data_IF_113759006175
#
_entry.id   IF_113759006175
#
_cell.length_a   1.000
_cell.length_b   1.000
_cell.length_c   1.000
_cell.angle_alpha   90.00
_cell.angle_beta   90.00
_cell.angle_gamma   90.00
#
_symmetry.space_group_name_H-M   'P 1'
#
loop_
_entity.id
_entity.type
_entity.pdbx_description
1 polymer ?
#
# COMPACT_ATOMS: atom_id res chain seq x y z
N UNK A 1 -37.45 35.23 -47.64
CA UNK A 1 -36.14 34.61 -47.53
C UNK A 1 -35.09 34.97 -46.30
N UNK A 2 -34.61 35.92 -47.01
CA UNK A 2 -33.04 36.83 -46.06
C UNK A 2 -33.16 37.00 -44.86
N UNK A 3 -34.87 37.23 -43.89
CA UNK A 3 -35.10 37.11 -42.48
C UNK A 3 -35.05 35.71 -41.84
N UNK A 4 -35.48 34.37 -42.12
CA UNK A 4 -34.75 33.17 -41.82
C UNK A 4 -33.56 32.60 -41.85
N UNK A 5 -32.75 33.09 -43.31
CA UNK A 5 -31.72 32.72 -42.87
C UNK A 5 -30.57 33.99 -41.68
N UNK A 6 -31.28 34.89 -41.92
CA UNK A 6 -30.81 35.67 -40.13
C UNK A 6 -30.61 34.76 -38.82
N UNK A 7 -31.87 34.57 -38.66
CA UNK A 7 -32.43 33.68 -37.84
C UNK A 7 -31.73 32.69 -37.31
N UNK A 8 -31.94 31.98 -38.64
CA UNK A 8 -30.96 30.62 -38.21
C UNK A 8 -29.50 30.67 -38.15
N UNK A 9 -29.13 31.23 -38.78
CA UNK A 9 -27.38 31.93 -38.18
C UNK A 9 -27.36 32.31 -36.36
N UNK A 10 -28.19 32.92 -36.54
CA UNK A 10 -28.41 33.71 -34.72
C UNK A 10 -28.48 32.39 -34.01
N UNK A 11 -28.95 31.42 -33.93
CA UNK A 11 -29.64 30.20 -33.51
C UNK A 11 -28.35 29.29 -32.99
N UNK A 12 -28.21 29.43 -34.54
CA UNK A 12 -26.65 28.05 -34.43
C UNK A 12 -25.33 29.12 -34.05
N UNK A 13 -25.46 29.91 -33.96
CA UNK A 13 -24.10 31.38 -33.34
C UNK A 13 -24.54 31.49 -31.77
N UNK A 14 -25.85 31.18 -31.08
CA UNK A 14 -26.37 30.99 -29.79
C UNK A 14 -25.94 30.03 -29.09
N UNK A 15 -24.41 29.89 -29.39
CA UNK A 15 -23.58 28.68 -27.66
C UNK A 15 -23.65 29.37 -26.37
N UNK A 16 -24.68 29.20 -25.50
CA UNK A 16 -24.30 30.10 -24.20
C UNK A 16 -22.86 29.83 -23.74
N UNK A 17 -22.59 31.18 -23.64
CA UNK A 17 -21.46 31.41 -23.03
C UNK A 17 -21.11 30.88 -21.38
N UNK A 18 -20.73 29.79 -20.95
CA UNK A 18 -20.23 29.55 -19.65
C UNK A 18 -20.17 29.95 -18.21
N UNK A 19 -21.20 30.77 -17.65
CA UNK A 19 -20.71 31.53 -16.72
C UNK A 19 -19.66 30.84 -15.55
N UNK A 20 -18.69 31.83 -15.10
CA UNK A 20 -18.38 30.92 -13.98
C UNK A 20 -18.93 30.76 -12.87
N UNK A 21 -19.06 29.28 -12.70
CA UNK A 21 -19.72 28.84 -11.62
C UNK A 21 -18.35 28.81 -10.88
N UNK A 22 -18.72 29.30 -9.33
CA UNK A 22 -17.91 29.36 -8.16
C UNK A 22 -17.66 28.06 -8.20
N UNK A 23 -16.35 27.45 -7.92
CA UNK A 23 -16.12 26.32 -7.82
C UNK A 23 -16.14 25.53 -6.53
N UNK A 24 -16.18 24.29 -6.37
CA UNK A 24 -17.11 23.69 -5.03
C UNK A 24 -15.75 24.69 -3.48
N UNK A 25 -17.03 24.85 -2.85
CA UNK A 25 -16.38 25.63 -1.23
C UNK A 25 -15.26 24.51 -1.35
N UNK A 26 -14.48 25.18 -0.19
CA UNK A 26 -13.22 24.51 0.42
C UNK A 26 -13.58 23.19 1.43
N UNK A 27 -14.71 23.54 2.31
CA UNK A 27 -15.59 22.04 2.54
C UNK A 27 -15.92 20.76 2.32
N UNK A 28 -15.90 21.51 0.49
CA UNK A 28 -16.29 20.32 -0.65
C UNK A 28 -15.38 18.83 -0.73
N UNK A 29 -13.71 19.93 -0.58
CA UNK A 29 -12.83 19.29 -1.26
C UNK A 29 -11.91 18.31 -0.35
N UNK A 30 -12.27 19.00 1.65
CA UNK A 30 -11.47 18.33 2.53
C UNK A 30 -12.19 16.84 2.67
N UNK A 31 -11.73 15.91 2.70
CA UNK A 31 -11.97 14.12 2.85
C UNK A 31 -12.87 14.38 4.88
N UNK A 32 -12.75 15.28 5.16
CA UNK A 32 -13.53 15.49 6.24
C UNK A 32 -13.39 14.31 7.24
N UNK A 33 -13.92 14.44 8.20
CA UNK A 33 -13.54 13.55 9.35
C UNK A 33 -13.33 11.82 9.12
N UNK A 34 -14.21 11.57 8.30
CA UNK A 34 -14.60 9.97 7.59
C UNK A 34 -12.75 9.91 6.96
N UNK A 35 -12.89 10.71 6.50
CA UNK A 35 -11.74 10.19 5.59
C UNK A 35 -10.33 10.49 5.96
N UNK A 36 -10.17 11.29 6.90
CA UNK A 36 -9.51 11.10 8.28
C UNK A 36 -9.14 10.01 8.50
N UNK A 37 -10.35 9.49 9.40
CA UNK A 37 -10.38 8.33 10.14
C UNK A 37 -10.19 6.98 9.01
N UNK A 38 -10.56 6.77 7.77
CA UNK A 38 -9.87 5.97 6.85
C UNK A 38 -8.56 6.11 6.75
N UNK A 39 -8.11 7.48 6.79
CA UNK A 39 -6.40 7.20 6.31
C UNK A 39 -5.88 7.16 7.21
N UNK A 40 -6.32 7.52 8.69
CA UNK A 40 -5.21 7.00 10.14
C UNK A 40 -5.78 5.49 10.29
N UNK A 41 -6.34 4.94 10.08
CA UNK A 41 -6.32 3.07 9.85
C UNK A 41 -5.54 2.70 8.89
N UNK A 42 -5.46 3.23 7.85
CA UNK A 42 -4.59 2.67 6.88
C UNK A 42 -2.89 3.16 7.76
N UNK A 43 -3.17 4.45 7.58
CA UNK A 43 -1.28 4.06 8.37
C UNK A 43 -0.81 3.62 9.74
N UNK A 44 -1.90 3.66 9.78
CA UNK A 44 -1.78 2.26 11.75
C UNK A 44 -1.61 0.74 11.30
N UNK A 45 -2.63 0.48 10.41
CA UNK A 45 -2.38 -0.95 9.37
C UNK A 45 -0.95 -0.97 9.07
N UNK A 46 -0.61 -0.37 8.14
CA UNK A 46 0.89 0.20 7.77
C UNK A 46 1.99 0.05 9.20
N UNK A 47 1.51 0.64 9.48
CA UNK A 47 2.72 0.37 11.00
C UNK A 47 2.61 -0.93 12.04
N UNK A 48 1.10 -1.29 12.19
CA UNK A 48 1.28 -2.83 12.96
C UNK A 48 1.87 -3.78 11.35
N UNK A 49 2.14 -3.47 10.29
CA UNK A 49 2.47 -4.63 9.43
C UNK A 49 4.10 -4.59 9.51
N UNK A 50 4.49 -3.21 9.33
CA UNK A 50 6.13 -3.10 9.85
C UNK A 50 6.65 -3.91 11.30
N UNK A 51 6.00 -4.16 11.57
CA UNK A 51 6.27 -3.91 13.33
C UNK A 51 5.65 -5.34 13.62
N UNK A 52 5.03 -5.74 12.54
CA UNK A 52 5.00 -7.53 12.33
C UNK A 52 5.97 -8.34 11.55
N UNK A 53 6.09 -7.29 10.61
CA UNK A 53 7.39 -8.12 9.58
C UNK A 53 8.64 -8.20 10.46
N UNK A 54 9.23 -6.69 10.93
CA UNK A 54 10.18 -6.98 11.96
C UNK A 54 10.12 -8.04 12.86
N UNK A 55 8.96 -8.17 13.77
CA UNK A 55 8.99 -9.74 14.58
C UNK A 55 9.06 -10.75 14.13
N UNK A 56 8.24 -10.98 12.57
CA UNK A 56 8.59 -12.00 12.39
C UNK A 56 9.87 -12.51 11.40
N UNK A 57 10.78 -11.28 10.93
CA UNK A 57 12.31 -11.92 10.44
C UNK A 57 12.98 -11.97 11.71
N UNK A 58 13.07 -11.38 12.88
CA UNK A 58 13.90 -11.54 14.36
C UNK A 58 13.09 -12.97 14.56
N UNK A 59 12.15 -13.44 15.12
CA UNK A 59 11.68 -14.88 14.80
C UNK A 59 12.01 -15.96 14.19
N UNK A 60 12.37 -15.90 12.59
CA UNK A 60 12.93 -16.54 11.56
C UNK A 60 14.25 -16.88 11.99
N UNK A 61 15.35 -15.55 12.03
CA UNK A 61 16.22 -15.86 12.32
C UNK A 61 17.26 -16.28 12.93
N UNK A 62 16.70 -16.35 14.56
CA UNK A 62 16.69 -17.03 15.84
C UNK A 62 16.68 -18.24 15.70
N UNK A 63 15.39 -18.74 15.01
CA UNK A 63 15.67 -20.67 14.79
C UNK A 63 16.38 -20.97 13.99
N UNK A 64 16.68 -20.57 12.85
CA UNK A 64 17.97 -20.49 11.82
C UNK A 64 19.23 -20.87 12.59
N UNK A 65 19.57 -19.91 13.20
CA UNK A 65 20.78 -20.28 14.28
C UNK A 65 21.12 -21.02 14.94
N UNK A 66 20.33 -21.72 16.01
CA UNK A 66 19.96 -22.53 16.65
C UNK A 66 19.65 -24.12 15.80
N UNK A 67 19.03 -24.01 14.89
CA UNK A 67 18.97 -25.61 14.35
C UNK A 67 20.34 -25.70 13.55
N UNK A 68 21.21 -24.60 12.89
CA UNK A 68 22.73 -24.94 12.53
C UNK A 68 23.69 -25.19 13.50
N UNK A 69 23.26 -24.87 14.40
CA UNK A 69 24.55 -25.10 15.74
C UNK A 69 23.97 -26.77 15.94
N UNK A 70 22.50 -27.13 16.43
CA UNK A 70 22.25 -27.99 16.81
C UNK A 70 22.63 -28.99 15.68
N UNK A 71 22.48 -28.70 14.40
CA UNK A 71 23.08 -29.76 13.61
C UNK A 71 24.42 -30.26 13.36
N UNK A 72 25.30 -29.27 13.96
CA UNK A 72 26.92 -28.52 13.51
C UNK A 72 27.30 -30.25 15.16
N UNK A 73 26.86 -29.71 16.21
CA UNK A 73 27.07 -30.34 17.20
C UNK A 73 26.77 -32.14 16.95
N UNK A 74 25.33 -31.93 16.29
CA UNK A 74 25.05 -33.50 15.81
C UNK A 74 26.12 -34.41 14.69
N UNK A 75 26.78 -33.29 14.02
CA UNK A 75 27.78 -34.15 12.93
C UNK A 75 28.82 -34.21 13.72
N UNK A 76 29.58 -33.92 14.59
CA UNK A 76 30.57 -33.74 15.31
C UNK A 76 30.56 -34.99 15.66
N UNK A 77 29.10 -35.46 17.08
CA UNK A 77 29.01 -36.47 17.53
C UNK A 77 29.00 -37.87 16.56
N UNK A 78 28.45 -37.62 15.27
CA UNK A 78 28.21 -39.02 14.82
C UNK A 78 29.74 -38.75 13.95
N UNK A 79 30.60 -38.31 13.81
CA UNK A 79 32.18 -38.39 13.22
C UNK A 79 32.56 -39.22 14.26
N UNK A 80 32.54 -38.72 15.42
CA UNK A 80 33.60 -39.08 16.38
C UNK A 80 32.68 -40.69 17.14
N UNK A 81 31.74 -41.19 16.95
CA UNK A 81 31.38 -42.06 16.98
C UNK A 81 31.46 -43.18 16.03
N UNK A 82 31.59 -43.02 14.32
CA UNK A 82 32.28 -43.49 13.62
C UNK A 82 33.22 -44.01 13.47
N UNK A 83 34.27 -43.28 13.83
CA UNK A 83 35.86 -43.14 14.13
C UNK A 83 36.47 -44.41 15.17
N UNK A 84 35.27 -43.88 16.26
CA UNK A 84 35.70 -45.41 17.08
C UNK A 84 35.37 -46.60 16.99
N UNK A 85 34.43 -46.77 15.61
CA UNK A 85 34.30 -47.65 15.37
C UNK A 85 34.99 -48.65 14.63
N UNK A 86 36.24 -48.06 13.91
CA UNK A 86 36.97 -48.14 12.85
C UNK A 86 38.39 -48.38 13.14
N UNK A 87 38.67 -48.02 14.11
CA UNK A 87 40.24 -48.57 15.02
C UNK A 87 40.15 -49.52 15.65
#
# INVERSE_FOLDING_TARGET
>A
MGELLLKAGVWLAATPTPSPTSGPSDDSVTPGVVGFTVTFLIAVAAVLLVLDMTRRIRRVRYRAEIAEKLDAEKAEHQDDADGDSRG
#
